data_IF_951325555967
#
_entry.id   IF_951325555967
#
_cell.length_a   1.000
_cell.length_b   1.000
_cell.length_c   1.000
_cell.angle_alpha   90.00
_cell.angle_beta   90.00
_cell.angle_gamma   90.00
#
_symmetry.space_group_name_H-M   'P 1'
#
loop_
_entity.id
_entity.type
_entity.pdbx_description
1 polymer ?
#
# COMPACT_ATOMS: atom_id res chain seq x y z
N UNK A 1 -10.77 -22.19 11.45
CA UNK A 1 -9.96 -20.86 11.54
C UNK A 1 -10.65 -19.45 11.03
N UNK A 2 -11.38 -19.29 9.71
CA UNK A 2 -12.11 -18.14 9.58
C UNK A 2 -13.08 -17.56 10.65
N UNK A 3 -13.99 -18.64 11.51
CA UNK A 3 -14.58 -18.01 12.64
C UNK A 3 -13.80 -17.44 13.93
N UNK A 4 -12.35 -17.75 13.65
CA UNK A 4 -11.23 -17.30 14.99
C UNK A 4 -10.83 -16.28 14.49
N UNK A 5 -10.74 -15.63 13.19
CA UNK A 5 -10.45 -14.31 12.74
C UNK A 5 -11.28 -13.17 13.14
N UNK A 6 -12.80 -13.59 12.72
CA UNK A 6 -13.56 -13.01 12.57
C UNK A 6 -14.15 -12.77 13.74
N UNK A 7 -13.48 -13.20 14.80
CA UNK A 7 -14.16 -13.14 16.69
C UNK A 7 -13.42 -12.32 16.96
N UNK A 8 -11.91 -12.10 16.38
CA UNK A 8 -10.51 -10.69 16.50
C UNK A 8 -11.19 -9.05 16.39
N UNK A 9 -10.39 -8.79 16.90
CA UNK A 9 -10.83 -7.27 17.05
C UNK A 9 -10.54 -6.55 15.73
N UNK A 10 -11.49 -5.95 15.31
CA UNK A 10 -11.09 -5.48 13.99
C UNK A 10 -9.39 -4.39 13.85
N UNK A 11 -9.19 -4.08 14.20
CA UNK A 11 -7.60 -3.63 14.50
C UNK A 11 -6.85 -5.08 14.45
N UNK A 12 -7.09 -6.08 15.14
CA UNK A 12 -6.16 -7.27 15.08
C UNK A 12 -6.05 -7.87 13.40
N UNK A 13 -7.53 -8.11 13.05
CA UNK A 13 -7.50 -8.68 11.82
C UNK A 13 -7.06 -7.92 10.63
N UNK A 14 -6.78 -6.60 10.71
CA UNK A 14 -5.92 -5.78 10.01
C UNK A 14 -4.86 -5.87 10.28
N UNK A 15 -4.22 -6.01 11.01
CA UNK A 15 -2.67 -6.50 11.75
C UNK A 15 -2.34 -7.55 11.13
N UNK A 16 -2.95 -8.50 11.24
CA UNK A 16 -2.97 -9.80 10.10
C UNK A 16 -2.85 -9.37 9.14
N UNK A 17 -3.61 -9.32 8.07
CA UNK A 17 -3.71 -8.67 6.65
C UNK A 17 -2.70 -8.15 6.49
N UNK A 18 -1.90 -7.27 6.93
CA UNK A 18 -0.88 -6.05 6.77
C UNK A 18 0.63 -7.07 6.70
N UNK A 19 0.47 -8.22 8.01
CA UNK A 19 1.80 -8.84 8.27
C UNK A 19 1.61 -9.40 6.64
N UNK A 20 0.60 -10.33 6.61
CA UNK A 20 0.60 -11.19 5.25
C UNK A 20 0.50 -10.38 4.01
N UNK A 21 0.49 -9.59 3.73
CA UNK A 21 0.46 -8.53 2.36
C UNK A 21 2.39 -8.06 2.44
N UNK A 22 2.73 -7.97 3.67
CA UNK A 22 4.13 -7.61 3.66
C UNK A 22 5.24 -8.78 3.59
N UNK A 23 4.70 -9.94 3.86
CA UNK A 23 5.72 -11.28 3.76
C UNK A 23 5.18 -11.53 1.88
N UNK A 24 3.97 -11.15 1.55
CA UNK A 24 4.23 -11.38 -0.02
C UNK A 24 5.04 -10.23 -0.87
N UNK A 25 4.77 -9.11 -0.44
CA UNK A 25 5.96 -7.51 -0.69
C UNK A 25 7.58 -8.50 -1.10
N UNK A 26 7.74 -8.42 0.52
CA UNK A 26 9.22 -9.38 1.01
C UNK A 26 9.54 -10.65 -0.37
N UNK A 27 8.69 -11.56 -0.48
CA UNK A 27 8.62 -12.19 -1.47
C UNK A 27 9.30 -12.11 -2.78
N UNK A 28 8.00 -10.63 -2.99
CA UNK A 28 8.13 -10.51 -4.55
C UNK A 28 9.20 -9.82 -4.62
N UNK A 29 10.07 -9.24 -4.28
CA UNK A 29 10.89 -8.48 -3.87
C UNK A 29 12.64 -9.32 -4.61
N UNK A 30 11.89 -10.75 -4.17
CA UNK A 30 13.30 -11.68 -4.57
C UNK A 30 13.03 -12.22 -5.75
N UNK A 31 11.94 -11.74 -6.41
CA UNK A 31 11.40 -12.58 -7.80
C UNK A 31 12.37 -11.21 -9.08
N UNK A 32 12.24 -12.05 -9.75
CA UNK A 32 12.88 -10.89 -11.28
C UNK A 32 11.64 -10.59 -11.58
N UNK A 33 11.78 -9.65 -11.86
CA UNK A 33 10.76 -8.10 -12.07
C UNK A 33 10.59 -8.55 -13.32
N UNK A 34 8.71 -8.64 -14.10
CA UNK A 34 8.07 -8.73 -14.75
C UNK A 34 6.88 -8.16 -14.38
N UNK A 35 6.09 -8.20 -15.78
CA UNK A 35 4.90 -6.82 -15.47
C UNK A 35 3.89 -7.71 -14.68
N UNK A 36 3.42 -8.85 -14.30
CA UNK A 36 3.06 -9.63 -13.42
C UNK A 36 3.45 -9.23 -12.09
N UNK A 37 4.65 -9.34 -11.40
CA UNK A 37 5.39 -9.21 -10.28
C UNK A 37 5.15 -7.76 -9.73
N UNK A 38 5.54 -6.92 -10.86
CA UNK A 38 4.81 -5.55 -10.76
C UNK A 38 3.97 -5.00 -10.07
N UNK A 39 2.75 -5.66 -10.92
CA UNK A 39 1.44 -5.50 -10.86
C UNK A 39 0.93 -6.08 -9.30
N UNK A 40 1.53 -7.13 -8.78
CA UNK A 40 1.43 -7.73 -7.89
C UNK A 40 1.53 -6.95 -6.39
N UNK A 41 3.17 -6.60 -6.80
CA UNK A 41 3.95 -5.47 -5.78
C UNK A 41 2.56 -4.44 -5.40
N UNK A 42 2.43 -3.86 -6.73
CA UNK A 42 1.41 -2.50 -6.49
C UNK A 42 0.02 -2.65 -5.76
N UNK A 43 -0.82 -4.15 -5.89
CA UNK A 43 -1.84 -4.10 -5.20
C UNK A 43 -1.52 -4.58 -4.14
N UNK A 44 -0.64 -5.24 -3.70
CA UNK A 44 -0.02 -5.79 -2.20
C UNK A 44 0.02 -4.33 -1.39
N UNK A 45 0.93 -3.61 -1.91
CA UNK A 45 1.39 -2.23 -1.65
C UNK A 45 0.46 -1.36 -1.16
N UNK A 46 -0.86 -1.33 -1.65
CA UNK A 46 -2.31 -0.16 -1.88
C UNK A 46 -3.05 -1.28 -0.52
N UNK A 47 -2.95 -2.63 -0.63
CA UNK A 47 -3.91 -3.29 0.18
C UNK A 47 -3.17 -2.93 1.67
N UNK A 48 -1.56 -3.12 1.49
CA UNK A 48 -1.37 -3.28 2.90
C UNK A 48 -1.34 -1.84 3.51
N UNK A 49 -1.10 -0.53 2.78
CA UNK A 49 -1.28 0.53 3.05
C UNK A 49 -3.08 1.00 3.75
N UNK A 50 -3.53 0.70 3.12
CA UNK A 50 -5.50 0.44 3.45
C UNK A 50 -5.36 -0.32 4.58
N UNK A 51 -4.51 -1.89 5.18
CA UNK A 51 -4.67 -2.27 6.15
C UNK A 51 -3.79 -1.73 7.15
N UNK A 52 -3.07 -0.52 7.24
CA UNK A 52 -2.52 -0.23 8.20
C UNK A 52 -3.24 1.34 8.72
N UNK A 53 -4.08 1.58 7.54
CA UNK A 53 -4.93 2.81 7.89
C UNK A 53 -4.12 4.56 7.74
N UNK A 54 -2.64 4.15 6.98
CA UNK A 54 -1.79 5.29 6.33
C UNK A 54 -2.65 5.53 5.05
N UNK A 55 -3.22 4.75 4.06
CA UNK A 55 -3.70 5.33 2.90
C UNK A 55 -4.18 6.50 2.70
N UNK A 56 -4.86 7.17 3.50
CA UNK A 56 -5.41 8.37 3.86
C UNK A 56 -4.18 9.58 3.76
N UNK A 57 -3.27 9.79 4.75
CA UNK A 57 -2.49 10.61 4.76
C UNK A 57 -1.17 10.62 3.74
N UNK A 58 -1.63 8.99 3.20
CA UNK A 58 -0.38 8.90 2.34
C UNK A 58 -1.00 9.66 1.10
N UNK A 59 -2.19 9.33 0.69
CA UNK A 59 -3.04 10.33 -0.99
C UNK A 59 -2.81 11.56 -0.39
N UNK A 60 -3.03 12.05 0.35
CA UNK A 60 -2.84 13.38 0.86
C UNK A 60 -1.37 14.09 0.33
N UNK A 61 -0.58 13.75 0.93
CA UNK A 61 1.10 13.77 0.73
C UNK A 61 1.55 13.64 -0.64
N UNK A 62 0.90 12.43 -1.61
CA UNK A 62 0.92 12.39 -2.78
C UNK A 62 0.43 13.49 -3.47
N UNK A 63 -0.85 13.91 -3.49
CA UNK A 63 -1.67 14.80 -3.68
C UNK A 63 -0.94 16.46 -3.78
N UNK A 64 -0.35 16.50 -2.62
CA UNK A 64 0.15 17.68 -2.29
C UNK A 64 1.77 18.09 -2.85
N UNK A 65 2.59 17.03 -3.06
CA UNK A 65 3.78 16.69 -4.19
C UNK A 65 3.26 16.92 -5.41
N UNK A 66 2.22 16.38 -6.23
CA UNK A 66 1.82 16.57 -7.79
C UNK A 66 1.22 18.22 -7.37
N UNK A 67 1.09 18.50 -6.83
CA UNK A 67 0.38 20.25 -6.82
C UNK A 67 1.37 20.84 -6.80
N UNK A 68 2.63 20.80 -5.93
CA UNK A 68 3.79 21.13 -5.70
C UNK A 68 4.59 21.28 -7.64
N UNK A 69 4.66 19.45 -8.12
CA UNK A 69 5.85 19.35 -9.18
C UNK A 69 4.70 20.65 -10.15
N UNK A 70 3.00 20.11 -10.49
CA UNK A 70 2.48 20.87 -11.14
C UNK A 70 2.81 22.56 -10.83
N UNK A 71 2.69 22.88 -10.18
CA UNK A 71 3.52 24.37 -9.78
C UNK A 71 4.64 24.70 -10.31
N UNK A 72 5.68 23.73 -10.06
CA UNK A 72 6.84 24.23 -10.75
C UNK A 72 7.24 23.61 -12.14
N UNK A 73 6.86 23.40 -12.85
CA UNK A 73 5.99 22.62 -14.46
C UNK A 73 5.64 23.22 -14.54
N UNK A 74 4.63 24.57 -14.18
CA UNK A 74 3.39 25.51 -15.13
C UNK A 74 3.98 26.85 -14.26
N UNK A 75 5.64 26.89 -13.81
CA UNK A 75 5.98 27.90 -13.42
C UNK A 75 6.48 28.58 -14.90
N UNK A 76 5.86 29.48 -15.26
CA UNK A 76 6.32 30.49 -16.48
C UNK A 76 7.93 31.00 -16.36
N UNK A 77 8.67 30.91 -15.59
CA UNK A 77 9.92 31.20 -14.97
C UNK A 77 11.36 30.60 -16.07
#
# INVERSE_FOLDING_TARGET
MLNKFWSLDPLARRAIVAAALFGFIAIDVLLPKCDLTVSIFMICGIAFLWAIGILRPFLFMMFLLLKIVFRIKTSPW
#
